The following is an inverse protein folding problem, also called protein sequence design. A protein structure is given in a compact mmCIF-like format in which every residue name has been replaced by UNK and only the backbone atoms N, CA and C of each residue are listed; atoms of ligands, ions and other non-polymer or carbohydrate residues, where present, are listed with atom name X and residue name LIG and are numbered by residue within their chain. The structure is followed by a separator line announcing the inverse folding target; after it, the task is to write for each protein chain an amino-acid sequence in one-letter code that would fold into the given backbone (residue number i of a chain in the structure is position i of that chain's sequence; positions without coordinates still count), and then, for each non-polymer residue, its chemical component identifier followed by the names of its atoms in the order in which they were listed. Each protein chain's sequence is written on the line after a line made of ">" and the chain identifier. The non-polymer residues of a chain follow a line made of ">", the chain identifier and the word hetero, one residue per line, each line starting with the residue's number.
data_IF_069028463519
#
_entry.id   IF_069028463519
#
_cell.length_a   1.000
_cell.length_b   1.000
_cell.length_c   1.000
_cell.angle_alpha   90.00
_cell.angle_beta   90.00
_cell.angle_gamma   90.00
#
_symmetry.space_group_name_H-M   'P 1'
#
loop_
_entity.id
_entity.type
_entity.pdbx_description
1 polymer ?
#
# COMPACT_ATOMS: atom_id res chain seq x y z
N UNK A 1 18.37 4.68 -4.51
CA UNK A 1 19.07 3.93 -3.36
C UNK A 1 18.90 2.81 -4.22
N UNK A 2 20.10 1.87 -3.66
CA UNK A 2 20.36 0.31 -3.50
C UNK A 2 20.10 -0.09 -2.09
N UNK A 3 18.97 -1.09 -2.05
CA UNK A 3 18.78 -1.61 -0.52
C UNK A 3 19.01 -2.96 -0.35
N UNK A 4 20.02 -2.92 1.09
CA UNK A 4 20.09 -3.99 1.77
C UNK A 4 18.65 -4.98 2.13
N UNK A 5 18.93 -6.21 1.67
CA UNK A 5 17.52 -7.06 3.12
C UNK A 5 17.65 -6.40 3.99
N UNK A 6 16.00 -5.78 4.77
CA UNK A 6 15.87 -5.82 5.58
C UNK A 6 15.83 -6.66 6.64
N UNK A 7 15.81 -7.89 6.52
CA UNK A 7 15.70 -9.17 7.23
C UNK A 7 17.10 -9.39 7.97
N UNK A 8 18.34 -9.75 6.62
CA UNK A 8 19.43 -9.97 7.23
C UNK A 8 20.43 -9.57 6.80
N UNK A 9 20.25 -8.04 6.29
CA UNK A 9 21.65 -7.09 5.61
C UNK A 9 22.23 -6.91 4.69
N UNK A 10 22.03 -8.70 3.91
CA UNK A 10 22.64 -9.20 2.71
C UNK A 10 22.31 -8.35 1.17
N UNK A 11 23.20 -8.51 0.83
CA UNK A 11 22.83 -7.49 -0.55
C UNK A 11 21.84 -8.23 -1.11
N UNK A 12 21.20 -7.48 -1.96
CA UNK A 12 19.50 -7.73 -2.92
C UNK A 12 19.83 -8.30 -4.62
N UNK A 13 19.33 -8.82 -5.06
CA UNK A 13 19.79 -9.30 -6.70
C UNK A 13 17.88 -8.75 -7.38
N UNK A 14 18.21 -7.81 -8.15
CA UNK A 14 17.48 -7.51 -9.07
C UNK A 14 16.44 -8.35 -9.72
N UNK A 15 15.19 -8.96 -9.80
CA UNK A 15 14.42 -9.19 -10.57
C UNK A 15 13.82 -9.08 -11.53
N UNK A 16 13.50 -7.85 -11.65
CA UNK A 16 13.21 -6.67 -12.36
C UNK A 16 13.31 -4.85 -11.95
N UNK A 17 13.17 -4.17 -13.13
CA UNK A 17 13.00 -2.52 -12.58
C UNK A 17 12.30 -2.00 -14.04
N UNK A 18 11.66 -0.77 -13.82
CA UNK A 18 11.54 -0.17 -14.33
C UNK A 18 11.39 1.36 -14.18
N UNK A 19 11.63 2.46 -14.70
CA UNK A 19 11.34 3.86 -14.75
C UNK A 19 10.23 4.43 -14.12
N UNK A 20 9.86 4.81 -13.44
CA UNK A 20 8.69 5.27 -13.21
C UNK A 20 8.83 6.89 -13.09
N UNK A 21 7.94 7.53 -13.88
CA UNK A 21 7.43 8.95 -13.91
C UNK A 21 6.73 9.00 -13.30
N UNK A 22 7.30 9.16 -11.63
CA UNK A 22 6.24 9.73 -10.12
C UNK A 22 5.75 10.85 -10.18
N UNK A 23 4.74 11.64 -9.57
CA UNK A 23 4.57 12.55 -9.25
C UNK A 23 5.23 13.39 -8.17
N UNK A 24 5.38 14.99 -8.44
CA UNK A 24 6.63 15.87 -7.78
C UNK A 24 7.68 15.30 -8.11
N UNK A 25 8.35 14.22 -8.23
CA UNK A 25 10.07 13.81 -8.17
C UNK A 25 9.96 13.49 -9.73
N UNK A 26 11.15 13.98 -9.71
CA UNK A 26 12.21 13.44 -11.40
C UNK A 26 12.28 12.01 -11.54
N UNK A 27 11.60 11.26 -12.76
CA UNK A 27 11.73 10.13 -13.11
C UNK A 27 13.04 8.96 -11.77
N UNK A 28 12.56 7.93 -11.93
CA UNK A 28 13.15 6.94 -10.70
C UNK A 28 13.23 5.56 -11.13
N UNK A 29 13.96 5.04 -11.28
CA UNK A 29 14.45 3.23 -11.55
C UNK A 29 13.65 2.88 -10.48
N UNK A 30 12.90 2.40 -10.20
CA UNK A 30 12.17 1.54 -8.84
C UNK A 30 11.90 0.22 -9.37
N UNK A 31 12.87 -0.80 -8.57
CA UNK A 31 12.87 -2.34 -8.96
C UNK A 31 12.41 -2.99 -7.76
N UNK A 32 12.48 -4.14 -8.27
CA UNK A 32 11.59 -5.14 -7.01
C UNK A 32 13.12 -6.55 -7.62
N UNK A 33 13.80 -6.53 -5.65
CA UNK A 33 14.29 -7.68 -5.81
C UNK A 33 14.06 -9.05 -4.32
N UNK A 34 15.17 -10.01 -5.15
CA UNK A 34 14.77 -10.87 -3.97
C UNK A 34 16.79 -11.46 -3.19
N UNK A 35 16.19 -11.52 -1.80
CA UNK A 35 17.58 -11.47 -1.13
C UNK A 35 18.56 -12.74 -1.29
N UNK A 36 19.76 -13.38 -2.07
CA UNK A 36 19.70 -14.79 -1.64
C UNK A 36 20.22 -15.55 -1.22
N UNK A 37 20.03 -14.86 0.31
CA UNK A 37 20.45 -15.99 1.19
C UNK A 37 19.33 -16.45 2.16
N UNK A 38 18.12 -14.97 2.71
CA UNK A 38 16.68 -15.31 3.02
C UNK A 38 15.72 -15.17 2.05
N UNK A 39 15.24 -14.88 0.80
CA UNK A 39 14.65 -14.72 0.21
C UNK A 39 13.70 -14.04 0.27
N UNK A 40 14.00 -12.96 1.11
CA UNK A 40 13.07 -11.50 1.73
C UNK A 40 12.74 -10.91 0.08
N UNK A 41 12.10 -10.27 0.07
CA UNK A 41 11.68 -9.33 -1.23
C UNK A 41 11.02 -7.99 -0.62
N UNK A 42 11.51 -7.30 -1.37
CA UNK A 42 11.99 -5.71 -1.69
C UNK A 42 11.97 -4.69 -2.68
N UNK A 43 11.17 -3.88 -2.66
CA UNK A 43 11.95 -2.74 -3.58
C UNK A 43 13.24 -2.46 -3.40
N UNK A 44 14.34 -2.29 -4.70
CA UNK A 44 15.39 -2.35 -4.99
C UNK A 44 16.09 -2.19 -6.11
N UNK A 45 16.32 -1.00 -6.85
CA UNK A 45 16.44 0.39 -6.65
C UNK A 45 14.86 0.71 -6.35
N UNK A 46 15.37 1.50 -5.21
CA UNK A 46 13.72 2.44 -4.43
C UNK A 46 14.55 3.54 -4.54
N UNK A 47 13.23 5.21 -3.32
CA UNK A 47 13.74 6.12 -3.68
C UNK A 47 14.31 6.46 -2.11
N UNK A 48 14.49 7.62 -1.95
CA UNK A 48 15.12 8.18 -0.32
C UNK A 48 13.83 8.26 0.42
N UNK A 49 13.99 7.89 1.95
CA UNK A 49 12.69 8.08 2.98
C UNK A 49 12.19 9.83 2.24
N UNK A 50 13.12 10.57 2.00
CA UNK A 50 12.78 12.05 2.29
C UNK A 50 12.24 12.14 0.15
N UNK A 51 12.62 11.06 -0.57
CA UNK A 51 11.83 11.46 -1.69
C UNK A 51 10.48 10.96 -1.71
N UNK A 52 10.54 9.67 -1.02
CA UNK A 52 8.86 8.80 -0.80
C UNK A 52 8.01 9.90 -0.13
N UNK A 53 8.60 10.75 1.57
CA UNK A 53 7.58 12.23 1.99
C UNK A 53 7.30 12.96 1.00
N UNK A 54 8.13 13.36 -0.25
CA UNK A 54 7.86 14.28 -0.83
C UNK A 54 6.36 13.61 -1.56
N UNK A 55 6.56 12.23 -2.21
CA UNK A 55 5.59 11.44 -3.12
C UNK A 55 4.24 11.89 -1.98
N UNK A 56 4.38 11.45 -1.12
CA UNK A 56 2.94 11.37 0.12
C UNK A 56 2.88 12.70 0.56
N UNK A 57 3.08 13.73 0.43
CA UNK A 57 2.95 15.22 0.64
C UNK A 57 2.07 15.53 -0.71
N UNK A 58 2.43 15.37 -1.84
CA UNK A 58 2.03 15.68 -3.33
C UNK A 58 0.78 14.78 -3.40
N UNK A 59 0.56 13.80 -2.98
CA UNK A 59 -0.46 12.53 -3.01
C UNK A 59 -1.73 12.68 -2.62
N UNK A 60 -1.24 13.43 -0.91
CA UNK A 60 -2.45 13.95 -0.24
C UNK A 60 -3.22 12.28 0.23
N UNK A 61 -2.28 11.14 0.15
CA UNK A 61 -2.83 9.87 0.92
C UNK A 61 -3.18 9.87 2.11
N UNK A 62 -2.81 10.93 2.87
CA UNK A 62 -3.53 10.81 4.28
C UNK A 62 -4.46 11.20 4.79
N UNK A 63 -5.27 12.29 3.20
CA UNK A 63 -6.70 12.77 3.74
C UNK A 63 -7.77 11.39 2.63
N UNK A 64 -8.57 10.81 3.22
CA UNK A 64 -9.70 10.37 1.83
C UNK A 64 -10.97 11.40 2.18
N UNK A 65 -11.07 12.40 1.81
CA UNK A 65 -12.27 13.38 2.01
C UNK A 65 -13.47 12.68 0.89
N UNK A 66 -12.95 12.04 0.54
CA UNK A 66 -14.64 11.19 -0.34
C UNK A 66 -15.26 10.31 0.61
N UNK A 67 -14.98 9.56 1.89
CA UNK A 67 -15.54 9.26 2.63
C UNK A 67 -16.69 9.47 3.65
N UNK A 68 -16.73 11.10 3.97
CA UNK A 68 -17.56 11.77 5.41
C UNK A 68 -16.98 10.98 6.33
N UNK A 69 -15.65 10.84 6.38
CA UNK A 69 -15.18 10.27 7.60
C UNK A 69 -15.90 9.12 8.74
N UNK A 70 -16.24 8.47 7.52
CA UNK A 70 -16.72 6.95 8.09
C UNK A 70 -16.26 5.62 7.66
N UNK A 71 -16.26 4.63 7.92
CA UNK A 71 -15.44 3.22 7.68
C UNK A 71 -16.44 2.63 6.61
N UNK A 72 -15.75 1.72 5.72
CA UNK A 72 -16.71 1.30 4.73
C UNK A 72 -16.94 0.31 5.58
N UNK A 73 -18.06 -0.62 4.87
CA UNK A 73 -18.59 -2.14 4.92
C UNK A 73 -17.44 -3.08 5.39
N UNK A 74 -16.63 -3.58 4.51
CA UNK A 74 -15.80 -3.87 4.49
C UNK A 74 -14.56 -3.78 5.58
N UNK A 75 -14.03 -2.73 5.87
CA UNK A 75 -13.24 -2.19 6.99
C UNK A 75 -13.87 -2.44 8.19
N UNK A 76 -15.14 -2.39 8.72
CA UNK A 76 -15.90 -3.20 9.94
C UNK A 76 -15.83 -4.29 9.78
N UNK A 77 -16.30 -5.25 8.88
CA UNK A 77 -16.01 -6.45 8.58
C UNK A 77 -14.91 -7.12 8.71
N UNK A 78 -13.49 -6.92 8.52
CA UNK A 78 -12.40 -7.16 7.88
C UNK A 78 -11.76 -7.15 9.80
N UNK A 79 -12.36 -5.61 10.65
CA UNK A 79 -11.65 -6.01 12.04
C UNK A 79 -12.46 -6.22 13.02
N UNK A 80 -13.59 -6.78 12.33
CA UNK A 80 -14.27 -7.68 13.26
C UNK A 80 -13.64 -8.82 13.34
N UNK A 81 -13.23 -9.65 12.11
CA UNK A 81 -12.40 -10.44 11.99
C UNK A 81 -11.27 -10.78 12.90
N UNK A 82 -10.66 -9.29 12.65
CA UNK A 82 -9.28 -9.17 13.53
C UNK A 82 -9.73 -9.32 15.10
N UNK A 83 -10.39 -8.90 15.36
CA UNK A 83 -10.64 -8.31 16.98
C UNK A 83 -10.68 -10.14 17.66
N UNK A 84 -11.65 -10.80 16.40
CA UNK A 84 -12.11 -12.68 16.93
C UNK A 84 -10.85 -13.30 16.63
N UNK A 85 -9.80 -12.87 16.13
CA UNK A 85 -9.13 -13.98 15.60
C UNK A 85 -7.96 -14.07 16.90
N UNK A 86 -7.83 -12.41 17.14
CA UNK A 86 -6.79 -12.06 18.36
C UNK A 86 -7.52 -13.29 19.72
N UNK A 87 -8.81 -12.44 19.80
CA UNK A 87 -9.48 -13.27 21.33
C UNK A 87 -9.19 -14.60 21.47
N UNK A 88 -9.63 -15.10 20.21
CA UNK A 88 -9.10 -16.65 20.03
C UNK A 88 -7.58 -17.14 20.23
N UNK A 89 -6.57 -16.77 19.45
CA UNK A 89 -5.59 -16.84 19.78
C UNK A 89 -4.73 -16.77 20.85
N UNK A 90 -5.13 -15.66 21.78
CA UNK A 90 -5.11 -15.45 22.99
C UNK A 90 -5.94 -16.01 24.21
N UNK A 91 -7.00 -16.27 24.04
CA UNK A 91 -7.55 -17.11 24.79
C UNK A 91 -9.19 -15.86 25.33
N UNK A 92 -8.13 -14.36 25.20
CA UNK A 92 -8.89 -13.03 26.00
C UNK A 92 -8.31 -12.15 24.96
N UNK A 93 -9.11 -10.69 25.31
CA UNK A 93 -8.81 -9.71 25.19
C UNK A 93 -7.41 -9.04 26.21
N UNK A 94 -6.21 -8.65 25.90
CA UNK A 94 -5.24 -8.19 26.96
C UNK A 94 -6.41 -6.80 27.04
N UNK A 95 -5.75 -5.99 28.50
CA UNK A 95 -5.91 -4.94 28.64
C UNK A 95 -5.70 -3.45 28.37
N UNK A 96 -4.55 -3.63 27.31
CA UNK A 96 -3.89 -2.51 26.43
C UNK A 96 -3.62 -2.65 25.48
N UNK A 97 -3.64 -1.82 24.80
CA UNK A 97 -3.52 -2.07 22.85
C UNK A 97 -2.92 -0.87 22.24
N UNK A 98 -1.48 -0.78 21.93
CA UNK A 98 -0.61 0.28 21.56
C UNK A 98 -1.13 -0.14 19.58
N UNK A 99 -1.35 0.39 18.84
CA UNK A 99 -1.50 0.16 17.40
C UNK A 99 -0.58 1.45 16.64
N UNK A 100 0.75 0.34 15.82
CA UNK A 100 1.38 1.69 15.03
C UNK A 100 0.93 1.59 13.69
N UNK A 101 0.71 2.96 13.20
CA UNK A 101 -0.29 3.63 12.39
C UNK A 101 -1.69 3.54 12.41
N UNK A 102 -1.68 4.26 13.35
CA UNK A 102 -3.23 4.42 13.84
C UNK A 102 -4.73 4.65 12.94
N UNK A 103 -3.65 5.78 11.81
CA UNK A 103 -4.51 6.45 11.27
C UNK A 103 -5.96 7.16 11.32
N UNK A 104 -7.03 7.12 10.76
CA UNK A 104 -8.31 7.74 11.73
C UNK A 104 -8.75 7.07 13.26
N UNK A 105 -8.12 6.73 13.86
CA UNK A 105 -8.40 6.04 15.45
C UNK A 105 -9.32 4.90 14.95
N UNK A 106 -10.22 4.74 14.15
CA UNK A 106 -11.57 3.70 14.11
C UNK A 106 -10.83 2.24 14.92
N UNK A 107 -9.47 1.91 14.21
CA UNK A 107 -9.78 0.71 14.98
C UNK A 107 -9.04 0.30 16.22
N UNK A 108 -8.86 1.33 16.82
CA UNK A 108 -8.18 1.19 18.45
C UNK A 108 -9.99 1.54 19.23
N UNK A 109 -10.55 2.32 18.75
CA UNK A 109 -12.02 2.96 19.11
C UNK A 109 -13.16 1.12 18.97
N UNK A 110 -12.53 0.44 18.07
CA UNK A 110 -13.76 -0.88 17.82
C UNK A 110 -12.86 -1.82 19.38
N UNK A 111 -11.47 -1.90 19.23
CA UNK A 111 -10.95 -2.53 20.30
C UNK A 111 -11.13 -2.14 21.52
N UNK A 112 -11.48 -0.44 21.78
CA UNK A 112 -11.92 -0.38 22.86
C UNK A 112 -13.33 -0.46 23.82
N UNK A 113 -14.02 -0.48 22.55
CA UNK A 113 -15.66 -1.16 22.84
C UNK A 113 -15.57 -2.53 23.07
N UNK A 114 -14.64 -3.41 22.41
CA UNK A 114 -14.41 -4.94 22.61
C UNK A 114 -13.91 -5.03 24.15
N UNK A 115 -13.70 -3.86 24.90
CA UNK A 115 -13.68 -4.28 26.04
C UNK A 115 -11.55 -4.03 26.76
N UNK A 116 -11.36 -3.44 26.22
CA UNK A 116 -9.90 -2.77 26.01
C UNK A 116 -10.09 -1.30 26.56
N UNK A 117 -8.86 -0.92 27.92
CA UNK A 117 -9.27 -0.47 29.03
C UNK A 117 -7.60 0.73 28.34
N UNK A 118 -7.82 0.67 28.03
CA UNK A 118 -5.98 1.64 27.69
C UNK A 118 -6.16 0.88 25.94
N UNK A 119 -5.86 2.42 25.20
CA UNK A 119 -5.88 1.90 23.70
C UNK A 119 -4.65 3.69 23.42
N UNK A 120 -3.87 3.15 23.11
CA UNK A 120 -2.88 4.45 22.21
C UNK A 120 -2.13 4.32 20.54
N UNK A 121 -2.95 5.18 19.97
CA UNK A 121 -1.97 5.26 18.60
C UNK A 121 -0.60 5.91 18.25
N UNK A 122 0.26 5.22 17.75
CA UNK A 122 1.45 5.87 16.85
C UNK A 122 0.80 6.16 15.51
N UNK A 123 0.50 7.75 14.79
CA UNK A 123 0.68 7.83 13.53
C UNK A 123 1.51 9.49 13.25
N UNK A 124 1.82 9.08 11.88
CA UNK A 124 2.68 10.42 11.32
C UNK A 124 1.70 12.08 10.84
N UNK A 125 0.70 11.50 10.20
CA UNK A 125 -0.23 12.26 10.04
C UNK A 125 -0.96 13.04 10.88
N UNK A 126 -0.59 14.44 10.70
CA UNK A 126 -1.42 15.36 11.68
C UNK A 126 -2.88 15.30 11.58
N UNK A 127 -3.40 15.27 10.47
CA UNK A 127 -4.88 15.32 10.28
C UNK A 127 -5.48 13.86 10.27
N UNK A 128 -4.85 13.20 10.56
CA UNK A 128 -5.07 11.53 11.06
C UNK A 128 -5.51 11.54 12.72
N UNK A 129 -4.27 12.33 13.33
CA UNK A 129 -4.56 12.23 14.92
C UNK A 129 -5.48 12.91 15.45
N UNK A 130 -5.46 14.28 14.53
CA UNK A 130 -7.13 15.05 14.87
C UNK A 130 -7.95 14.18 14.85
N UNK A 131 -8.34 13.84 13.50
CA UNK A 131 -9.68 12.96 12.94
C UNK A 131 -9.99 11.59 14.20
N UNK A 132 -8.59 11.37 14.60
CA UNK A 132 -8.59 10.43 15.42
C UNK A 132 -9.41 10.85 17.05
N UNK A 133 -8.73 12.08 17.54
CA UNK A 133 -8.66 12.30 18.64
C UNK A 133 -10.89 12.79 18.75
N UNK A 134 -11.25 13.34 17.37
CA UNK A 134 -12.60 14.22 16.99
C UNK A 134 -13.54 12.99 17.15
N UNK A 135 -13.67 12.27 16.57
CA UNK A 135 -14.30 11.19 15.88
C UNK A 135 -14.75 10.04 16.93
N UNK A 136 -13.24 9.55 17.73
CA UNK A 136 -13.20 8.22 18.26
C UNK A 136 -12.70 8.65 20.10
N UNK A 137 -12.07 10.14 19.99
CA UNK A 137 -11.64 9.97 21.34
C UNK A 137 -10.27 9.32 22.03
N UNK A 138 -9.52 9.05 20.41
CA UNK A 138 -8.53 8.33 20.70
C UNK A 138 -7.11 9.13 20.97
N UNK A 139 -6.12 8.67 21.71
CA UNK A 139 -4.95 9.31 21.77
C UNK A 139 -3.69 8.98 20.95
N UNK A 140 -3.28 10.04 20.37
CA UNK A 140 -2.12 9.48 19.14
C UNK A 140 -0.91 10.06 19.73
N UNK A 141 0.35 9.25 19.60
CA UNK A 141 1.46 9.82 19.38
C UNK A 141 1.59 10.04 17.84
N UNK A 142 1.86 12.18 17.86
CA UNK A 142 2.16 12.23 16.57
C UNK A 142 4.25 11.80 15.76
N UNK A 143 3.89 10.62 15.02
CA UNK A 143 5.43 10.43 14.90
C UNK A 143 4.95 9.20 13.92
N UNK A 144 6.60 8.88 13.18
CA UNK A 144 6.63 7.90 12.63
C UNK A 144 7.01 6.50 13.41
N UNK A 145 6.60 5.60 12.58
CA UNK A 145 6.50 4.08 13.50
C UNK A 145 8.05 3.72 13.29
N UNK A 146 8.84 4.22 13.30
CA UNK A 146 10.20 3.80 12.95
C UNK A 146 10.80 4.47 14.13
N UNK A 147 10.27 5.90 14.88
CA UNK A 147 11.14 7.09 15.20
C UNK A 147 10.18 6.90 16.64
N UNK A 148 8.71 6.93 16.37
CA UNK A 148 8.15 7.06 18.01
C UNK A 148 8.67 7.23 19.47
N UNK A 149 8.38 7.48 20.39
CA UNK A 149 9.00 7.45 21.86
C UNK A 149 7.55 7.16 23.21
N UNK A 150 7.99 6.09 23.93
CA UNK A 150 7.06 5.76 24.81
C UNK A 150 7.40 4.79 26.43
N UNK A 151 7.21 5.70 27.12
CA UNK A 151 7.36 4.91 28.38
C UNK A 151 6.25 3.83 28.46
N UNK A 152 4.94 3.62 28.34
CA UNK A 152 3.85 3.49 28.28
C UNK A 152 4.31 1.99 27.96
N UNK A 153 3.76 0.35 28.90
CA UNK A 153 3.48 -0.39 28.17
C UNK A 153 2.58 -1.35 27.86
N UNK A 154 2.76 -2.16 26.40
CA UNK A 154 1.00 -2.38 26.21
C UNK A 154 1.65 -4.03 25.94
N UNK A 155 0.19 -4.75 26.41
CA UNK A 155 -0.08 -6.62 26.92
C UNK A 155 -0.68 -6.42 25.00
N UNK A 156 -1.17 -5.40 24.25
CA UNK A 156 -0.95 -6.25 22.53
C UNK A 156 -0.26 -4.89 21.35
N UNK A 157 0.64 -5.27 21.03
CA UNK A 157 1.06 -4.35 19.51
C UNK A 157 -0.05 -4.45 18.64
N UNK A 158 -0.34 -3.36 17.72
CA UNK A 158 -1.09 -4.07 16.60
C UNK A 158 -0.43 -3.11 15.06
N UNK A 159 -0.08 -3.69 13.98
CA UNK A 159 0.71 -3.54 12.75
C UNK A 159 -0.24 -3.68 12.25
N UNK A 160 -0.88 -3.20 11.30
CA UNK A 160 -1.81 -3.66 10.14
C UNK A 160 -2.06 -2.67 9.08
N UNK A 161 -0.83 -3.10 7.50
CA UNK A 161 -0.72 -2.97 6.55
C UNK A 161 0.13 -1.35 7.03
N UNK A 162 1.37 -1.96 7.50
CA UNK A 162 2.34 -0.88 8.06
C UNK A 162 3.75 -1.34 7.55
N UNK A 163 4.44 -2.89 8.16
CA UNK A 163 5.15 -2.92 7.49
C UNK A 163 5.90 -3.31 6.35
N UNK A 164 5.14 -3.15 5.68
CA UNK A 164 5.31 -3.05 3.91
C UNK A 164 5.95 -2.04 3.58
N UNK A 165 5.74 -0.66 4.48
CA UNK A 165 5.73 0.52 4.30
C UNK A 165 7.13 0.62 4.57
N UNK A 166 8.01 0.53 5.75
CA UNK A 166 8.64 0.68 6.51
C UNK A 166 10.49 0.21 5.75
N UNK A 167 11.00 1.53 6.05
CA UNK A 167 12.23 1.49 5.99
C UNK A 167 13.50 0.41 6.64
N UNK A 168 13.24 0.47 7.77
CA UNK A 168 13.72 -0.52 9.13
C UNK A 168 12.69 -1.25 9.81
N UNK A 169 11.68 -2.34 8.46
CA UNK A 169 10.65 -2.64 10.04
C UNK A 169 11.53 -4.12 10.67
N UNK A 170 12.45 -4.45 10.45
CA UNK A 170 12.86 -5.19 11.25
C UNK A 170 13.17 -4.39 13.31
N UNK A 171 14.19 -3.56 12.96
CA UNK A 171 14.01 -2.23 14.10
C UNK A 171 13.16 -2.08 14.65
N UNK A 172 12.02 -1.77 13.69
CA UNK A 172 10.18 -1.37 14.11
C UNK A 172 9.95 -2.92 15.22
N UNK A 173 10.25 -3.89 14.40
CA UNK A 173 9.70 -5.13 15.31
C UNK A 173 10.23 -5.14 16.41
N UNK A 174 11.70 -5.30 17.10
CA UNK A 174 12.41 -5.21 17.71
C UNK A 174 11.95 -4.52 18.54
N UNK A 175 11.91 -2.53 18.42
CA UNK A 175 11.86 -1.91 19.32
C UNK A 175 9.87 -2.43 19.77
N UNK A 176 8.84 -2.31 19.46
CA UNK A 176 7.71 -3.20 19.68
C UNK A 176 8.12 -4.37 21.11
N UNK A 177 9.19 -5.22 20.37
CA UNK A 177 9.42 -6.44 21.58
C UNK A 177 9.93 -5.95 22.99
N UNK A 178 10.90 -4.57 22.60
CA UNK A 178 11.43 -4.65 23.87
C UNK A 178 10.52 -3.33 24.72
N UNK A 179 8.92 -2.88 24.24
CA UNK A 179 8.23 -2.05 25.07
C UNK A 179 7.47 -3.18 25.90
N UNK A 180 7.57 -4.82 25.22
CA UNK A 180 7.26 -5.51 25.96
C UNK A 180 7.46 -6.57 26.79
N UNK A 181 9.08 -6.17 26.92
CA UNK A 181 10.44 -6.78 28.03
C UNK A 181 10.15 -7.10 29.03
N UNK A 182 9.50 -6.49 30.01
CA UNK A 182 9.63 -6.24 31.55
C UNK A 182 7.99 -7.09 31.55
N UNK A 183 6.80 -7.22 30.75
CA UNK A 183 5.65 -8.20 31.18
C UNK A 183 5.87 -9.54 31.02
N UNK A 184 4.94 -9.97 32.30
CA UNK A 184 4.92 -11.60 31.68
C UNK A 184 4.62 -12.41 30.76
N UNK A 185 3.98 -11.67 29.53
CA UNK A 185 3.90 -11.63 28.46
C UNK A 185 3.05 -10.85 27.80
N UNK A 186 3.53 -10.21 26.29
CA UNK A 186 3.14 -9.32 25.51
C UNK A 186 2.90 -10.28 24.29
N UNK A 187 1.93 -9.61 23.83
CA UNK A 187 1.25 -9.63 22.28
C UNK A 187 1.83 -8.94 21.16
N UNK A 188 1.84 -9.61 19.93
CA UNK A 188 2.04 -8.97 18.41
C UNK A 188 1.15 -9.27 17.85
N UNK A 189 0.03 -8.06 16.88
CA UNK A 189 -0.73 -8.70 15.33
C UNK A 189 -0.02 -7.85 14.44
N UNK A 190 0.21 -8.68 13.05
CA UNK A 190 0.78 -7.86 12.18
C UNK A 190 0.08 -8.41 11.14
N UNK A 191 -0.20 -7.74 10.03
CA UNK A 191 -1.70 -7.65 9.19
C UNK A 191 -0.50 -7.25 8.00
N UNK A 192 -0.27 -7.67 6.78
CA UNK A 192 0.39 -7.05 5.42
C UNK A 192 0.01 -7.87 4.34
N UNK A 193 -0.17 -7.67 3.33
CA UNK A 193 -0.24 -7.74 1.72
C UNK A 193 0.32 -9.37 1.65
N UNK A 194 0.01 -10.49 1.25
CA UNK A 194 0.49 -11.46 1.55
C UNK A 194 1.12 -11.51 0.03
N UNK A 195 2.31 -11.86 -0.49
CA UNK A 195 2.72 -11.89 -1.69
C UNK A 195 2.50 -13.57 -2.03
N UNK A 196 1.17 -13.79 -2.45
CA UNK A 196 0.87 -14.95 -2.96
C UNK A 196 1.22 -15.49 -4.42
N UNK A 197 0.86 -16.84 -4.57
CA UNK A 197 0.74 -17.19 -5.80
C UNK A 197 0.44 -15.58 -7.41
N UNK A 198 1.33 -16.03 -8.52
CA UNK A 198 0.90 -14.52 -9.06
C UNK A 198 -0.63 -14.93 -9.70
N UNK A 199 -1.36 -15.99 -10.05
CA UNK A 199 -2.31 -16.12 -10.08
C UNK A 199 -3.66 -15.53 -8.98
N UNK A 200 -3.14 -15.20 -8.12
CA UNK A 200 -3.90 -14.47 -6.77
C UNK A 200 -3.42 -13.22 -6.20
N UNK A 201 -2.95 -12.91 -7.18
CA UNK A 201 -2.32 -11.68 -7.13
C UNK A 201 -3.10 -10.73 -8.17
N UNK A 202 -3.35 -9.08 -7.54
CA UNK A 202 -3.90 -7.96 -8.70
C UNK A 202 -3.24 -7.69 -9.52
N UNK A 203 -3.46 -6.79 -10.54
CA UNK A 203 -2.87 -6.04 -11.38
C UNK A 203 -2.24 -4.34 -10.11
N UNK A 204 -1.46 -3.98 -10.17
CA UNK A 204 -0.73 -3.71 -9.63
C UNK A 204 0.10 -3.79 -7.87
N UNK A 205 -0.23 -4.82 -7.68
CA UNK A 205 0.38 -5.17 -6.43
C UNK A 205 1.47 -5.00 -5.74
N UNK A 206 2.38 -5.05 -7.13
CA UNK A 206 3.88 -4.70 -6.22
C UNK A 206 3.92 -3.18 -7.14
N UNK A 207 3.38 -2.13 -5.41
CA UNK A 207 3.32 -0.98 -5.54
C UNK A 207 4.10 -0.05 -5.28
N UNK A 208 4.48 1.22 -5.03
CA UNK A 208 5.97 1.76 -5.23
C UNK A 208 5.79 2.31 -3.87
N UNK A 209 4.52 2.46 -3.29
CA UNK A 209 4.46 2.53 -1.24
C UNK A 209 5.02 1.88 -0.69
N UNK A 210 4.65 0.11 -0.89
CA UNK A 210 5.00 -1.10 -0.43
C UNK A 210 6.57 -1.09 -1.08
N UNK A 211 7.73 -0.79 -0.06
CA UNK A 211 8.82 -1.14 -0.05
C UNK A 211 9.13 -2.76 0.22
N UNK A 212 8.10 -3.30 1.03
CA UNK A 212 8.66 -4.33 1.69
C UNK A 212 7.56 -5.65 1.53
N UNK A 213 7.95 -7.01 0.74
CA UNK A 213 7.04 -7.57 0.59
C UNK A 213 7.39 -8.97 1.27
N UNK A 214 5.62 -9.43 1.62
CA UNK A 214 5.87 -10.92 2.71
C UNK A 214 5.13 -11.69 2.16
N UNK A 215 6.12 -13.01 2.12
CA UNK A 215 5.76 -14.28 2.64
C UNK A 215 5.03 -15.21 3.74
N UNK A 216 4.54 -16.03 4.13
CA UNK A 216 4.55 -16.44 4.93
C UNK A 216 5.60 -16.80 5.24
N UNK A 217 6.70 -16.93 5.03
CA UNK A 217 8.24 -17.99 5.65
C UNK A 217 8.95 -16.52 6.10
N UNK A 218 9.00 -15.54 5.45
CA UNK A 218 9.47 -14.39 5.79
C UNK A 218 9.29 -13.49 6.65
N UNK A 219 7.60 -13.20 6.98
CA UNK A 219 6.74 -12.67 7.88
C UNK A 219 7.17 -13.72 9.18
N UNK A 220 7.26 -14.73 8.80
CA UNK A 220 7.28 -15.49 10.47
C UNK A 220 8.79 -15.39 11.08
N UNK A 221 9.86 -15.65 9.80
CA UNK A 221 10.69 -15.02 10.62
C UNK A 221 11.20 -14.15 10.83
N UNK A 222 10.56 -12.96 10.22
CA UNK A 222 10.95 -11.27 10.76
C UNK A 222 10.56 -11.06 12.03
N UNK A 223 9.25 -11.84 12.32
CA UNK A 223 8.67 -12.02 13.79
C UNK A 223 9.68 -12.52 14.73
N UNK A 224 10.11 -13.85 14.33
CA UNK A 224 10.76 -14.53 15.22
C UNK A 224 12.09 -14.09 15.30
N UNK A 225 12.98 -13.07 14.55
CA UNK A 225 14.20 -12.98 14.54
C UNK A 225 13.74 -11.29 15.34
N UNK A 226 12.97 -10.53 15.81
CA UNK A 226 12.71 -9.75 16.53
C UNK A 226 12.30 -9.66 18.09
N UNK A 227 12.01 -11.07 18.39
CA UNK A 227 12.06 -12.16 19.92
C UNK A 227 10.93 -13.04 19.68
N UNK A 228 9.71 -12.59 19.38
CA UNK A 228 8.46 -12.61 19.26
C UNK A 228 8.46 -14.47 18.81
N UNK A 229 7.45 -15.46 19.31
CA UNK A 229 7.17 -16.85 18.92
C UNK A 229 5.44 -16.81 18.65
N UNK A 230 5.68 -17.60 17.01
CA UNK A 230 4.29 -17.13 16.87
C UNK A 230 3.29 -18.03 17.11
N UNK A 231 2.06 -17.81 17.57
CA UNK A 231 0.90 -17.96 18.38
C UNK A 231 -0.48 -18.57 16.91
N UNK A 232 -0.41 -17.63 16.10
CA UNK A 232 -1.66 -18.10 15.18
C UNK A 232 -1.47 -17.16 13.75
N UNK A 233 -1.81 -18.08 12.79
CA UNK A 233 -2.09 -17.29 11.57
C UNK A 233 -2.82 -17.66 10.68
N UNK A 234 -3.36 -16.18 9.68
CA UNK A 234 -4.40 -16.46 9.05
C UNK A 234 -4.12 -16.22 7.69
N UNK A 235 -4.35 -16.47 6.49
CA UNK A 235 -4.52 -16.14 4.81
C UNK A 235 -5.89 -16.02 4.46
N UNK A 236 -5.87 -15.00 3.80
CA UNK A 236 -7.18 -14.49 3.09
C UNK A 236 -7.13 -14.23 1.66
N UNK A 237 -7.22 -15.20 0.97
CA UNK A 237 -7.07 -15.13 -0.44
C UNK A 237 -8.18 -14.03 -1.10
N UNK A 238 -9.35 -13.81 -0.73
CA UNK A 238 -10.69 -13.12 -1.38
C UNK A 238 -10.70 -12.13 -0.64
N UNK A 239 -9.50 -11.05 -0.06
CA UNK A 239 -9.79 -9.80 0.61
C UNK A 239 -10.11 -8.55 -0.51
N UNK A 240 -10.61 -8.13 0.21
CA UNK A 240 -11.11 -6.73 -1.18
C UNK A 240 -10.40 -6.25 -2.58
N UNK A 241 -8.67 -5.93 -1.68
CA UNK A 241 -7.85 -5.39 -2.73
C UNK A 241 -6.88 -6.54 -3.15
N UNK A 242 -6.13 -7.10 -2.39
CA UNK A 242 -5.22 -8.12 -2.30
C UNK A 242 -5.30 -9.34 -1.25
N UNK A 243 -4.40 -10.26 -1.58
CA UNK A 243 -4.27 -11.13 -0.46
C UNK A 243 -3.67 -11.03 0.27
N UNK A 244 -4.00 -11.22 1.94
CA UNK A 244 -3.28 -10.61 2.92
C UNK A 244 -3.33 -12.01 3.89
N UNK A 245 -1.43 -11.76 4.79
CA UNK A 245 -1.60 -12.41 5.98
C UNK A 245 -1.25 -11.44 7.27
N UNK A 246 -2.13 -12.41 8.40
CA UNK A 246 -2.15 -11.84 9.37
C UNK A 246 -1.69 -12.84 10.32
N UNK A 247 -0.78 -12.24 11.26
CA UNK A 247 0.21 -13.36 12.43
C UNK A 247 -0.13 -12.95 13.47
N UNK A 248 -0.43 -13.45 14.50
CA UNK A 248 -0.17 -13.09 15.79
C UNK A 248 0.50 -14.02 16.49
N UNK A 249 1.48 -13.36 17.25
CA UNK A 249 2.73 -13.92 18.23
C UNK A 249 2.85 -13.40 19.76
N UNK A 250 3.69 -14.00 20.75
CA UNK A 250 3.84 -13.86 21.82
C UNK A 250 5.45 -13.62 21.90
N UNK A 251 5.63 -13.04 23.14
CA UNK A 251 7.14 -12.60 23.86
C UNK A 251 7.30 -14.14 24.81
N UNK A 252 6.76 -14.94 24.98
CA UNK A 252 6.90 -16.25 25.44
C UNK A 252 6.93 -17.21 24.42
N UNK A 253 7.93 -17.98 24.30
CA UNK A 253 7.74 -19.26 23.35
C UNK A 253 7.36 -20.03 23.61
N UNK A 254 6.86 -20.54 22.13
CA UNK A 254 5.66 -21.79 21.95
C UNK A 254 6.08 -22.44 21.02
N UNK A 255 5.53 -23.94 21.62
CA UNK A 255 6.52 -25.23 20.85
C UNK A 255 5.70 -25.60 19.86
N UNK A 256 5.31 -25.05 18.75
CA UNK A 256 3.56 -25.42 17.77
C UNK A 256 4.36 -25.03 16.53
N UNK A 257 5.17 -24.27 16.74
CA UNK A 257 5.43 -23.79 14.95
C UNK A 257 6.69 -23.91 14.57
N UNK A 258 6.95 -24.37 13.09
CA UNK A 258 7.77 -24.83 13.10
C UNK A 258 9.00 -23.58 12.04
N UNK A 259 10.18 -23.61 12.61
CA UNK A 259 11.04 -22.70 11.75
C UNK A 259 10.81 -22.58 10.32
N UNK A 260 9.90 -21.51 10.04
CA UNK A 260 9.69 -21.57 8.67
C UNK A 260 11.15 -21.34 7.46
N UNK A 261 11.49 -22.23 6.63
CA UNK A 261 12.65 -21.61 5.83
C UNK A 261 12.19 -21.07 4.38
N UNK A 262 13.15 -19.95 4.08
CA UNK A 262 13.35 -19.38 3.19
C UNK A 262 12.85 -20.19 1.72
N UNK A 263 12.55 -19.57 0.88
CA UNK A 263 12.04 -20.34 -0.77
C UNK A 263 12.40 -19.07 -1.67
N UNK A 264 13.68 -19.10 -1.71
CA UNK A 264 14.58 -18.13 -2.80
C UNK A 264 13.95 -18.21 -4.15
N UNK A 265 14.14 -19.37 -4.73
CA UNK A 265 13.65 -19.67 -5.69
C UNK A 265 12.39 -19.56 -5.88
N UNK A 266 11.42 -19.94 -5.20
CA UNK A 266 9.87 -19.92 -5.31
C UNK A 266 9.85 -18.47 -5.67
N UNK A 267 10.44 -17.50 -4.34
CA UNK A 267 9.77 -15.73 -4.40
C UNK A 267 10.08 -15.06 -5.84
N UNK A 268 11.71 -15.73 -5.72
CA UNK A 268 11.95 -14.96 -7.26
C UNK A 268 11.25 -15.60 -8.50
N UNK A 269 10.60 -17.01 -8.48
CA UNK A 269 9.70 -17.01 -9.43
C UNK A 269 8.21 -16.56 -9.79
N UNK A 270 7.56 -16.30 -8.56
CA UNK A 270 6.44 -15.28 -8.29
C UNK A 270 6.73 -13.82 -8.67
N UNK A 271 8.21 -13.27 -8.43
CA UNK A 271 8.23 -11.83 -8.99
C UNK A 271 8.25 -12.10 -10.52
N UNK A 272 9.35 -12.74 -11.49
CA UNK A 272 9.15 -12.55 -12.38
C UNK A 272 7.79 -13.35 -13.45
N UNK A 273 7.11 -14.42 -12.88
CA UNK A 273 6.19 -14.53 -13.29
C UNK A 273 4.93 -13.25 -12.95
N UNK A 274 4.82 -12.90 -12.06
CA UNK A 274 3.65 -11.96 -11.71
C UNK A 274 3.82 -10.37 -12.74
N UNK A 275 5.56 -10.26 -12.59
CA UNK A 275 5.56 -8.89 -13.84
C UNK A 275 5.22 -9.56 -14.89
N UNK A 276 5.52 -10.65 -15.50
CA UNK A 276 5.01 -10.84 -17.24
C UNK A 276 3.58 -11.20 -17.31
N UNK A 277 2.80 -11.55 -16.28
CA UNK A 277 1.45 -11.51 -16.12
C UNK A 277 1.00 -9.88 -16.20
N UNK A 278 1.47 -9.05 -15.23
CA UNK A 278 1.37 -7.52 -15.21
C UNK A 278 1.77 -6.83 -16.37
N UNK A 279 2.84 -7.08 -17.14
CA UNK A 279 2.75 -6.30 -18.32
C UNK A 279 2.12 -6.75 -19.67
N UNK A 280 1.73 -7.62 -19.74
CA UNK A 280 0.28 -8.18 -20.57
C UNK A 280 -0.73 -8.26 -20.24
N UNK A 281 -1.00 -8.04 -18.83
CA UNK A 281 -2.59 -7.34 -18.36
C UNK A 281 -2.50 -6.06 -19.11
N UNK A 282 -1.50 -5.03 -18.32
CA UNK A 282 -1.93 -3.79 -18.90
C UNK A 282 -1.36 -3.38 -20.19
N UNK A 283 -0.57 -4.06 -20.95
CA UNK A 283 -0.66 -3.65 -22.56
C UNK A 283 -1.71 -4.37 -23.39
N UNK A 284 -2.27 -5.26 -22.43
CA UNK A 284 -3.85 -5.97 -23.07
C UNK A 284 -5.14 -4.69 -23.18
N UNK A 285 -5.04 -4.16 -22.12
CA UNK A 285 -6.17 -3.11 -21.55
C UNK A 285 -5.75 -1.72 -22.33
N UNK A 286 -4.44 -1.47 -23.42
CA UNK A 286 -3.95 -0.36 -23.87
C UNK A 286 -4.15 -1.09 -25.41
N UNK A 287 -4.21 -1.96 -26.03
CA UNK A 287 -4.09 -2.25 -27.16
C UNK A 287 -5.55 -2.83 -27.81
N UNK A 288 -6.52 -2.88 -26.72
CA UNK A 288 -8.16 -2.94 -27.08
C UNK A 288 -8.49 -1.20 -27.10
N UNK A 289 -7.45 -0.03 -26.87
CA UNK A 289 -7.98 1.25 -27.05
C UNK A 289 -6.88 1.71 -28.02
N UNK A 290 -5.90 1.15 -27.76
CA UNK A 290 -4.53 2.16 -28.66
C UNK A 290 -5.21 2.44 -30.15
N UNK A 291 -6.01 1.63 -30.92
CA UNK A 291 -6.81 1.91 -32.43
C UNK A 291 -7.60 3.39 -31.63
N UNK A 292 -8.57 3.90 -30.87
CA UNK A 292 -8.83 5.00 -30.65
C UNK A 292 -7.82 6.25 -30.45
N UNK A 293 -6.90 6.07 -29.41
CA UNK A 293 -6.02 6.91 -29.26
C UNK A 293 -5.45 7.23 -30.69
N UNK A 294 -4.73 6.33 -31.36
CA UNK A 294 -4.03 6.68 -32.56
C UNK A 294 -4.80 7.34 -33.80
N UNK A 295 -6.14 7.56 -33.24
CA UNK A 295 -7.19 8.45 -34.13
C UNK A 295 -7.07 10.17 -33.57
N UNK A 296 -7.12 10.61 -32.68
CA UNK A 296 -7.00 11.51 -31.30
C UNK A 296 -6.17 12.54 -31.92
N UNK A 297 -6.23 13.41 -32.03
CA UNK A 297 -5.33 14.71 -32.52
C UNK A 297 -4.66 15.07 -31.42
N UNK A 298 -4.78 15.45 -30.26
CA UNK A 298 -4.62 15.27 -28.94
C UNK A 298 -4.90 14.16 -27.30
N UNK A 299 -4.42 13.99 -26.96
CA UNK A 299 -4.48 12.83 -25.86
C UNK A 299 -3.92 13.53 -24.59
N UNK A 300 -4.97 13.38 -23.53
CA UNK A 300 -4.78 13.56 -22.30
C UNK A 300 -4.85 12.68 -21.05
N UNK A 301 -4.24 12.20 -20.13
CA UNK A 301 -4.04 11.18 -19.53
C UNK A 301 -5.35 12.55 -18.25
N UNK A 302 -6.05 11.46 -17.81
CA UNK A 302 -6.74 11.96 -16.43
C UNK A 302 -6.23 11.34 -15.37
N UNK A 303 -5.56 11.69 -13.97
CA UNK A 303 -5.25 10.65 -13.08
C UNK A 303 -3.59 10.91 -12.82
N UNK A 304 -3.29 12.45 -12.13
CA UNK A 304 -1.66 12.24 -11.87
C UNK A 304 -1.88 11.66 -10.82
N UNK A 305 -1.81 10.29 -10.69
CA UNK A 305 -1.10 9.20 -9.60
C UNK A 305 -0.45 8.15 -10.18
N UNK A 306 -0.06 7.15 -8.91
CA UNK A 306 0.38 5.98 -9.50
C UNK A 306 0.11 5.31 -10.49
N UNK A 307 -0.98 5.14 -10.76
CA UNK A 307 -1.73 4.45 -12.21
C UNK A 307 -1.23 4.88 -13.28
N UNK A 308 -0.57 6.37 -13.16
CA UNK A 308 -0.38 7.06 -14.30
C UNK A 308 1.10 6.61 -14.74
N UNK A 309 2.03 6.46 -13.63
CA UNK A 309 3.18 5.87 -13.06
C UNK A 309 3.11 4.05 -13.89
N UNK A 310 2.30 3.92 -14.09
CA UNK A 310 2.07 2.47 -13.99
C UNK A 310 1.92 1.99 -15.33
N UNK A 311 0.39 2.88 -15.76
CA UNK A 311 0.43 2.59 -17.82
C UNK A 311 1.62 3.19 -18.25
N UNK A 312 2.54 4.07 -17.88
CA UNK A 312 3.69 4.33 -18.40
C UNK A 312 5.24 3.25 -18.65
N UNK A 313 5.25 3.04 -17.34
CA UNK A 313 6.16 1.68 -17.07
C UNK A 313 5.66 0.42 -17.39
N UNK A 314 4.55 0.17 -17.97
CA UNK A 314 4.20 -1.27 -18.42
C UNK A 314 3.41 -1.56 -19.47
N UNK A 315 3.66 -0.32 -20.48
CA UNK A 315 3.06 -0.61 -21.54
C UNK A 315 4.07 0.50 -22.33
N UNK A 316 3.53 0.12 -24.15
CA UNK A 316 4.52 1.05 -25.03
C UNK A 316 3.48 2.43 -24.93
N UNK A 317 2.79 2.25 -24.51
CA UNK A 317 1.99 3.89 -24.60
C UNK A 317 2.21 5.32 -25.25
N UNK A 318 3.77 5.48 -24.44
CA UNK A 318 4.70 6.63 -25.15
C UNK A 318 4.81 6.64 -26.42
N UNK A 319 5.26 5.10 -27.14
CA UNK A 319 6.46 5.22 -28.21
C UNK A 319 5.15 5.23 -29.37
N UNK A 320 3.77 4.63 -28.99
CA UNK A 320 2.66 4.64 -29.89
C UNK A 320 1.92 5.90 -29.98
N UNK A 321 2.22 6.87 -29.06
CA UNK A 321 1.31 8.13 -28.82
C UNK A 321 1.98 9.45 -28.04
N UNK A 322 1.75 10.24 -28.81
CA UNK A 322 2.21 11.54 -28.06
C UNK A 322 1.20 11.89 -27.26
N UNK A 323 1.49 11.61 -26.03
CA UNK A 323 0.70 12.50 -24.51
C UNK A 323 0.76 13.70 -24.56
N UNK A 324 -0.23 14.81 -25.18
CA UNK A 324 -0.26 16.59 -24.93
C UNK A 324 -0.08 16.90 -23.59
N UNK A 325 -0.87 16.41 -22.25
CA UNK A 325 -0.79 16.72 -21.32
C UNK A 325 -1.32 15.83 -20.32
N UNK A 326 -1.67 16.32 -19.27
CA UNK A 326 -1.41 15.53 -17.96
C UNK A 326 -2.59 16.43 -17.07
N UNK A 327 -3.69 15.69 -16.62
CA UNK A 327 -4.98 16.60 -15.72
C UNK A 327 -5.43 15.73 -14.64
N UNK A 328 -5.88 16.59 -13.15
CA UNK A 328 -6.46 15.78 -12.14
C UNK A 328 -7.33 16.37 -11.24
N UNK A 329 -8.49 16.51 -10.92
CA UNK A 329 -9.23 17.17 -10.44
C UNK A 329 -8.73 17.27 -8.69
N UNK A 330 -7.92 17.07 -8.03
CA UNK A 330 -7.46 17.32 -6.94
C UNK A 330 -5.91 18.75 -7.40
N UNK A 331 -6.66 19.51 -6.09
CA UNK A 331 -5.77 20.94 -6.37
C UNK A 331 -4.53 20.86 -6.08
N UNK A 332 -4.32 19.55 -4.94
CA UNK A 332 -2.67 19.46 -4.57
C UNK A 332 -1.92 18.61 -5.68
N UNK A 333 -2.51 18.68 -6.55
CA UNK A 333 -1.70 17.92 -7.68
C UNK A 333 -1.31 18.79 -9.04
N UNK A 334 -2.35 20.21 -8.93
CA UNK A 334 -2.13 21.12 -9.82
C UNK A 334 -0.77 22.04 -10.13
N UNK A 335 0.38 22.04 -11.12
CA UNK A 335 1.59 22.80 -11.19
C UNK A 335 2.60 21.45 -11.03
N UNK A 336 2.17 19.87 -10.25
CA UNK A 336 2.89 18.94 -10.07
C UNK A 336 4.13 18.37 -11.38
N UNK A 337 4.99 18.27 -11.37
CA UNK A 337 5.49 17.14 -12.72
C UNK A 337 5.24 16.24 -12.54
N UNK A 338 5.28 15.22 -13.58
CA UNK A 338 4.61 13.58 -13.47
C UNK A 338 5.17 13.42 -14.55
N UNK A 339 6.94 12.96 -14.97
CA UNK A 339 7.45 12.57 -16.15
C UNK A 339 7.76 13.79 -16.99
N UNK A 340 7.48 14.13 -17.94
CA UNK A 340 7.49 15.19 -18.76
C UNK A 340 6.00 16.35 -18.90
N UNK A 341 5.08 15.78 -17.83
CA UNK A 341 4.40 16.22 -17.88
C UNK A 341 3.98 16.93 -16.43
N UNK A 342 3.54 18.33 -16.79
CA UNK A 342 2.81 19.30 -15.67
C UNK A 342 1.29 19.58 -15.62
N UNK A 343 0.92 17.96 -14.03
CA UNK A 343 -0.54 18.73 -13.97
C UNK A 343 -1.29 19.50 -14.02
N UNK A 344 -2.47 19.48 -14.99
CA UNK A 344 -3.03 20.84 -15.05
C UNK A 344 -4.73 20.78 -14.26
N UNK A 345 -5.09 22.08 -14.44
CA UNK A 345 -6.64 21.53 -13.85
C UNK A 345 -7.61 21.77 -14.84
N UNK A 346 -8.72 20.81 -14.76
CA UNK A 346 -9.29 20.27 -16.14
C UNK A 346 -9.83 21.43 -16.58
N UNK A 347 -10.52 22.50 -16.28
CA UNK A 347 -10.91 23.48 -16.57
C UNK A 347 -10.34 24.94 -16.74
N UNK A 348 -8.76 24.54 -17.18
CA UNK A 348 -8.08 25.60 -17.93
C UNK A 348 -7.41 25.08 -19.13
N UNK A 349 -7.75 23.51 -19.48
CA UNK A 349 -7.03 22.77 -20.72
C UNK A 349 -8.47 23.88 -21.74
N UNK A 350 -8.30 24.47 -22.71
CA UNK A 350 -8.77 24.71 -24.10
C UNK A 350 -9.14 23.44 -24.91
N UNK A 351 -9.97 22.79 -24.29
CA UNK A 351 -10.75 21.46 -25.08
C UNK A 351 -11.06 21.36 -26.51
N UNK A 352 -10.82 20.92 -26.96
CA UNK A 352 -11.11 20.73 -28.57
C UNK A 352 -11.89 19.75 -29.41
N UNK A 353 -12.24 19.68 -30.50
CA UNK A 353 -12.81 18.75 -31.00
C UNK A 353 -11.52 17.58 -31.59
N UNK A 354 -11.51 16.41 -31.54
CA UNK A 354 -10.50 15.22 -31.55
C UNK A 354 -9.72 15.21 -30.46
N UNK A 355 -10.06 15.61 -29.64
CA UNK A 355 -9.23 15.60 -28.30
C UNK A 355 -9.81 14.46 -27.32
N UNK A 356 -8.68 13.73 -26.93
CA UNK A 356 -9.23 12.02 -26.19
C UNK A 356 -8.55 12.35 -24.72
N UNK A 357 -9.59 11.58 -23.93
CA UNK A 357 -8.86 11.71 -22.21
C UNK A 357 -8.73 10.27 -22.23
N UNK A 358 -7.63 9.84 -21.75
CA UNK A 358 -7.41 8.31 -21.01
C UNK A 358 -7.39 8.45 -19.85
N UNK A 359 -8.71 7.40 -18.68
CA UNK A 359 -8.56 7.65 -17.41
C UNK A 359 -7.68 6.57 -17.17
N UNK A 360 -6.64 6.86 -16.22
CA UNK A 360 -5.69 5.81 -15.75
C UNK A 360 -5.82 5.46 -14.57
N UNK A 361 -6.65 5.88 -13.74
CA UNK A 361 -7.05 5.28 -12.29
C UNK A 361 -7.65 3.95 -12.27
N UNK A 362 -7.15 2.96 -11.72
CA UNK A 362 -8.09 1.81 -11.78
C UNK A 362 -9.10 1.56 -10.85
N UNK A 363 -9.13 2.32 -9.25
CA UNK A 363 -10.09 2.15 -8.33
C UNK A 363 -11.66 2.97 -8.94
N UNK A 364 -11.07 3.93 -9.27
CA UNK A 364 -12.10 5.63 -9.42
C UNK A 364 -12.33 5.28 -11.24
N UNK A 365 -12.08 4.54 -12.08
CA UNK A 365 -12.08 4.73 -13.04
C UNK A 365 -13.27 4.74 -13.66
N UNK A 366 -14.88 4.13 -13.31
CA UNK A 366 -16.23 4.20 -13.31
C UNK A 366 -16.77 5.77 -12.97
N UNK A 367 -15.84 6.09 -11.77
CA UNK A 367 -16.65 7.51 -11.22
C UNK A 367 -15.74 8.48 -11.75
N UNK A 368 -14.83 8.52 -12.34
CA UNK A 368 -14.05 9.83 -13.39
C UNK A 368 -14.97 9.61 -14.58
N UNK A 369 -14.89 8.40 -15.27
CA UNK A 369 -15.77 8.32 -16.81
C UNK A 369 -17.08 8.84 -16.17
N UNK A 370 -17.70 8.69 -15.74
CA UNK A 370 -19.30 9.36 -14.91
C UNK A 370 -19.09 10.56 -15.05
N UNK A 371 -18.16 11.42 -14.25
CA UNK A 371 -17.90 12.58 -14.24
C UNK A 371 -17.72 13.43 -14.93
N UNK A 372 -17.04 12.97 -16.46
CA UNK A 372 -16.30 13.21 -17.30
C UNK A 372 -17.13 13.33 -18.67
N UNK A 373 -18.61 13.25 -18.09
CA UNK A 373 -19.83 13.46 -19.19
C UNK A 373 -19.67 14.64 -19.53
N UNK A 374 -19.32 16.22 -18.69
CA UNK A 374 -19.42 17.18 -19.74
C UNK A 374 -18.46 17.57 -20.31
N UNK A 375 -17.38 16.79 -20.60
CA UNK A 375 -16.04 16.80 -22.01
C UNK A 375 -17.03 15.69 -23.04
N UNK A 376 -17.48 14.65 -22.93
CA UNK A 376 -18.22 13.97 -23.78
C UNK A 376 -19.69 15.27 -24.86
N UNK A 377 -19.77 15.67 -23.91
CA UNK A 377 -20.88 17.10 -24.12
C UNK A 377 -20.68 17.81 -25.18
N UNK A 378 -19.14 18.10 -24.93
CA UNK A 378 -18.30 18.71 -25.85
C UNK A 378 -17.48 17.81 -27.08
N UNK A 379 -17.94 16.84 -27.48
CA UNK A 379 -17.67 15.91 -28.52
C UNK A 379 -16.13 15.37 -27.96
N UNK A 380 -15.85 15.35 -26.76
CA UNK A 380 -14.37 14.65 -26.42
C UNK A 380 -14.27 13.19 -26.09
N UNK A 381 -13.46 12.53 -26.48
CA UNK A 381 -13.28 10.86 -26.58
C UNK A 381 -13.18 11.06 -24.98
N UNK A 382 -13.79 10.35 -24.57
CA UNK A 382 -13.05 9.71 -23.20
C UNK A 382 -13.04 7.94 -22.86
N UNK A 383 -11.82 7.46 -22.49
CA UNK A 383 -11.58 5.63 -22.34
C UNK A 383 -11.24 5.37 -21.47
N UNK A 384 -11.73 4.43 -21.21
CA UNK A 384 -11.42 3.54 -19.81
C UNK A 384 -10.48 2.54 -20.11
N UNK A 385 -9.41 2.10 -19.06
CA UNK A 385 -8.25 1.39 -19.42
C UNK A 385 -8.85 -0.12 -19.32
N UNK A 386 -8.90 0.09 -18.51
CA UNK A 386 -9.46 -1.26 -17.40
C UNK A 386 -10.86 -1.85 -17.74
N UNK A 387 -11.47 -1.05 -17.91
CA UNK A 387 -13.39 -1.44 -18.05
C UNK A 387 -13.77 -2.04 -16.37
N UNK A 388 -13.07 -1.93 -15.29
CA UNK A 388 -13.25 -2.29 -14.12
C UNK A 388 -14.57 -1.89 -13.28
N UNK A 389 -15.96 -2.46 -13.38
CA UNK A 389 -16.82 -1.75 -12.75
C UNK A 389 -16.98 -2.60 -11.49
N UNK A 390 -15.91 -3.13 -11.23
CA UNK A 390 -15.99 -3.61 -9.66
C UNK A 390 -15.92 -2.52 -8.78
N UNK A 391 -17.43 -3.04 -7.17
CA UNK A 391 -17.51 -1.69 -6.39
C UNK A 391 -16.67 -2.14 -5.36
N UNK A 392 -15.75 -3.38 -5.70
CA UNK A 392 -15.09 -3.69 -4.25
C UNK A 392 -13.48 -3.13 -4.02
N UNK A 393 -13.54 -2.39 -4.89
CA UNK A 393 -12.36 -1.92 -5.53
C UNK A 393 -12.45 -0.15 -4.41
N UNK A 394 -13.15 0.12 -3.63
CA UNK A 394 -13.40 1.12 -3.15
C UNK A 394 -13.44 0.87 -1.53
#
# INVERSE_FOLDING_TARGET
>A
MIRNCFLCQSKTEVVFSTTWALPGLAPREIGFSVCPECGSVCQSPSVSFDEMMTFYSSMAVYTNPGRQEKPTEAKIRDLDEQIRFIRRGIGFLPNSALQIGSSDGYTLSRFREAGISRVLGVEPGTASVELAKRLYQIDCILGSAEDFDTDEQFELIILTHVLEHLYRPQDTLKKCHNLQQNMAEGFIYVEVPLMAKPASLCPGFFSFEHINYYTRDNLVRSLSEAGYSVVSLVEHYNSNLSPIIGVLASTKAQDHCDDAQPNICRNRAILSDYRAKEVAYWQGCLNAILPALKQSKRIFLWGAGIHTCQIVANTNLIDECVITGLTDTSKLKWGLRQGEWICQAPDTIDWQDGDCVLISSYASEKEIFDALKWLRDKGILTLRLHNVDDTRTH
#
